data_IF_597890891684
#
_entry.id   IF_597890891684
#
_cell.length_a   1.000
_cell.length_b   1.000
_cell.length_c   1.000
_cell.angle_alpha   90.00
_cell.angle_beta   90.00
_cell.angle_gamma   90.00
#
_symmetry.space_group_name_H-M   'P 1'
#
loop_
_entity.id
_entity.type
_entity.pdbx_description
1 polymer ?
#
# COMPACT_ATOMS: atom_id res chain seq x y z
N UNK A 1 15.23 6.93 6.29
CA UNK A 1 15.60 5.46 6.54
C UNK A 1 14.05 4.43 6.37
N UNK A 2 14.48 3.05 5.73
CA UNK A 2 13.03 2.20 5.48
C UNK A 2 12.96 1.89 7.64
N UNK A 3 11.42 1.74 7.46
CA UNK A 3 10.90 1.19 8.66
C UNK A 3 10.07 0.16 8.24
N UNK A 4 10.69 -1.80 8.30
CA UNK A 4 9.64 -2.20 7.89
C UNK A 4 8.65 -3.06 9.18
N UNK A 5 8.82 -2.46 10.52
CA UNK A 5 7.48 -2.45 10.96
C UNK A 5 6.13 -1.29 10.84
N UNK A 6 6.67 -0.34 10.70
CA UNK A 6 5.53 0.34 10.26
C UNK A 6 4.50 0.00 9.01
N UNK A 7 5.68 -0.27 7.80
CA UNK A 7 5.15 -0.40 6.38
C UNK A 7 4.60 -1.14 7.09
N UNK A 8 4.47 -2.41 7.90
CA UNK A 8 3.78 -3.98 8.22
C UNK A 8 2.61 -3.43 8.52
N UNK A 9 2.80 -2.45 9.83
CA UNK A 9 1.67 -2.34 10.72
C UNK A 9 0.29 -1.16 10.06
N UNK A 10 1.29 -0.66 9.01
CA UNK A 10 0.52 0.31 8.10
C UNK A 10 -0.65 -0.35 6.91
N UNK A 11 0.10 -1.53 6.26
CA UNK A 11 -0.65 -2.62 5.79
C UNK A 11 -1.79 -3.48 6.62
N UNK A 12 -1.36 -3.67 7.55
CA UNK A 12 -2.28 -4.50 8.36
C UNK A 12 -3.34 -3.73 8.89
N UNK A 13 -3.46 -2.57 9.23
CA UNK A 13 -4.60 -1.88 10.06
C UNK A 13 -5.61 -1.46 8.50
N UNK A 14 -4.99 -1.21 7.27
CA UNK A 14 -5.69 -1.31 6.23
C UNK A 14 -6.72 -2.96 5.93
N UNK A 15 -6.02 -3.43 6.21
CA UNK A 15 -6.59 -5.27 5.97
C UNK A 15 -7.42 -5.24 7.42
N UNK A 16 -7.82 -4.72 8.37
CA UNK A 16 -8.81 -5.15 9.38
C UNK A 16 -9.85 -5.42 9.02
N UNK A 17 -10.42 -6.78 9.76
CA UNK A 17 -11.80 -7.48 9.10
C UNK A 17 -11.72 -8.28 7.68
N UNK A 18 -10.72 -7.62 7.01
CA UNK A 18 -10.58 -8.44 5.93
C UNK A 18 -9.79 -9.78 6.28
N UNK A 19 -10.22 -10.84 4.35
CA UNK A 19 -9.53 -12.13 4.70
C UNK A 19 -8.24 -12.46 4.31
N UNK A 20 -6.88 -11.22 4.91
CA UNK A 20 -5.86 -11.83 4.42
C UNK A 20 -5.04 -12.09 5.17
N UNK A 21 -4.48 -12.99 5.12
CA UNK A 21 -3.42 -13.75 6.32
C UNK A 21 -2.36 -12.64 6.45
N UNK A 22 -1.73 -13.24 7.91
CA UNK A 22 -0.61 -12.22 8.37
C UNK A 22 0.64 -12.20 7.67
N UNK A 23 0.76 -13.95 6.95
CA UNK A 23 2.03 -14.23 5.99
C UNK A 23 1.60 -13.96 4.70
N UNK A 24 0.69 -13.27 4.36
CA UNK A 24 0.63 -12.12 3.20
C UNK A 24 1.56 -11.07 3.14
N UNK A 25 1.51 -10.36 4.66
CA UNK A 25 1.43 -8.86 5.04
C UNK A 25 3.00 -9.03 4.87
N UNK A 26 3.55 -9.97 5.66
CA UNK A 26 4.99 -9.96 5.91
C UNK A 26 5.50 -9.95 4.82
N UNK A 27 5.08 -11.04 3.53
CA UNK A 27 5.95 -11.31 2.63
C UNK A 27 5.86 -9.83 2.01
N UNK A 28 4.36 -9.36 1.51
CA UNK A 28 4.21 -7.99 1.08
C UNK A 28 5.59 -7.12 1.50
N UNK A 29 5.86 -7.11 2.85
CA UNK A 29 6.52 -6.04 3.26
C UNK A 29 7.81 -6.47 3.02
N UNK A 30 8.57 -7.36 2.74
CA UNK A 30 9.82 -7.89 2.40
C UNK A 30 10.19 -7.48 1.07
N UNK A 31 8.80 -8.50 0.15
CA UNK A 31 9.22 -7.41 -1.25
C UNK A 31 9.51 -5.77 -1.21
N UNK A 32 8.80 -5.64 -0.45
CA UNK A 32 8.95 -3.80 -0.65
C UNK A 32 10.51 -3.53 -0.18
N UNK A 33 10.86 -3.96 0.67
CA UNK A 33 12.02 -3.89 1.03
C UNK A 33 13.20 -3.96 0.32
N UNK A 34 12.91 -5.36 -0.23
CA UNK A 34 14.29 -5.99 -1.45
C UNK A 34 13.55 -4.77 -2.60
N UNK A 35 12.98 -4.33 -3.26
CA UNK A 35 12.42 -3.68 -3.79
C UNK A 35 13.01 -2.28 -3.63
N UNK A 36 12.87 -2.01 -2.80
CA UNK A 36 13.90 -0.44 -2.20
C UNK A 36 15.46 -0.63 -2.14
N UNK A 37 15.82 -2.10 -1.55
CA UNK A 37 16.99 -2.25 -2.11
C UNK A 37 17.85 -2.25 -3.01
N UNK A 38 16.56 -2.26 -4.07
CA UNK A 38 17.71 -2.81 -5.54
C UNK A 38 17.45 -1.15 -6.14
N UNK A 39 17.16 -0.71 -5.49
CA UNK A 39 17.00 0.84 -6.74
C UNK A 39 18.21 1.80 -6.23
N UNK A 40 18.83 1.38 -5.96
CA UNK A 40 20.58 1.77 -5.70
C UNK A 40 20.64 3.38 -5.02
N UNK A 41 19.24 3.85 -4.78
CA UNK A 41 18.97 5.08 -3.64
C UNK A 41 19.44 5.13 -2.03
N UNK A 42 20.13 6.01 -2.07
CA UNK A 42 20.80 6.05 -0.70
C UNK A 42 19.41 6.99 0.12
N UNK A 43 18.61 7.41 -0.44
CA UNK A 43 17.25 8.07 0.48
C UNK A 43 16.29 7.30 0.14
N UNK A 44 15.09 7.00 0.40
CA UNK A 44 13.64 6.84 0.13
C UNK A 44 12.92 7.36 0.26
N UNK A 45 12.30 8.42 -0.29
CA UNK A 45 11.14 9.13 -0.20
C UNK A 45 9.40 8.60 0.13
N UNK A 46 9.17 8.80 1.27
CA UNK A 46 8.43 8.25 2.08
C UNK A 46 6.85 8.01 0.89
N UNK A 47 6.82 8.93 -0.48
CA UNK A 47 5.70 8.75 -1.26
C UNK A 47 6.29 7.72 -2.16
N UNK A 48 7.70 7.04 -1.99
CA UNK A 48 7.65 5.82 -2.79
C UNK A 48 6.92 4.60 -2.56
N UNK A 49 7.34 4.77 -0.75
CA UNK A 49 7.04 3.67 0.02
C UNK A 49 5.62 3.35 -0.03
N UNK A 50 4.49 5.13 -0.45
CA UNK A 50 3.32 4.86 -0.16
C UNK A 50 3.01 4.01 -1.16
N UNK A 51 3.79 4.21 -2.77
CA UNK A 51 3.41 3.71 -4.06
C UNK A 51 3.48 2.52 -4.17
N UNK A 52 4.62 1.77 -3.41
CA UNK A 52 4.94 0.42 -3.64
C UNK A 52 3.47 -0.22 -2.28
N UNK A 53 3.30 0.47 -1.37
CA UNK A 53 2.30 -0.59 -0.81
C UNK A 53 0.97 -0.38 -0.83
N UNK A 54 0.68 0.52 -2.01
CA UNK A 54 -0.69 0.23 -2.50
C UNK A 54 -0.45 -0.09 -3.95
N UNK A 55 0.61 -0.61 -4.45
CA UNK A 55 0.53 -1.42 -5.23
C UNK A 55 0.32 -3.33 -5.03
N UNK A 56 1.14 -3.43 -3.96
CA UNK A 56 0.97 -4.69 -3.42
C UNK A 56 -0.40 -4.69 -2.62
N UNK A 57 -0.88 -4.27 -2.19
CA UNK A 57 -2.77 -3.99 -1.58
C UNK A 57 -3.58 -3.91 -2.68
N UNK A 58 -3.22 -3.07 -3.89
CA UNK A 58 -4.18 -3.51 -5.07
C UNK A 58 -4.16 -4.96 -5.36
N UNK A 59 -3.05 -5.97 -5.43
CA UNK A 59 -3.32 -7.36 -5.66
C UNK A 59 -3.34 -8.13 -4.58
N UNK A 60 -3.57 -7.52 -3.62
CA UNK A 60 -3.80 -8.82 -2.12
C UNK A 60 -5.27 -8.53 -1.81
N UNK A 61 -5.80 -7.12 -1.65
CA UNK A 61 -7.42 -6.68 -1.02
C UNK A 61 -7.62 -5.74 -1.77
N UNK A 62 -8.82 -5.43 -2.37
CA UNK A 62 -9.24 -3.86 -3.13
C UNK A 62 -9.50 -3.30 -1.98
N UNK A 63 -10.76 -3.77 -0.63
CA UNK A 63 -11.35 -3.25 0.03
C UNK A 63 -10.09 -2.30 0.69
N UNK A 64 -8.79 -3.02 1.10
CA UNK A 64 -7.66 -2.58 1.83
C UNK A 64 -7.04 -1.59 0.91
N UNK A 65 -6.89 -1.37 -0.42
CA UNK A 65 -6.42 -0.44 -1.51
C UNK A 65 -7.18 0.62 -1.35
N UNK A 66 -8.41 0.53 -1.40
CA UNK A 66 -9.19 1.68 -1.01
C UNK A 66 -8.94 2.52 0.30
N UNK A 67 -8.88 2.08 1.34
CA UNK A 67 -8.75 2.16 2.77
C UNK A 67 -7.19 2.97 2.91
N UNK A 68 -6.19 2.25 2.24
CA UNK A 68 -4.81 3.20 2.60
C UNK A 68 -4.88 4.10 1.40
N UNK A 69 -5.23 3.95 0.00
CA UNK A 69 -5.51 5.43 -0.90
C UNK A 69 -6.41 6.43 -0.13
N UNK A 70 -7.08 6.07 0.30
CA UNK A 70 -7.75 7.23 1.63
C UNK A 70 -7.38 8.08 2.28
N UNK A 71 -6.54 7.19 2.44
CA UNK A 71 -5.78 8.08 3.93
C UNK A 71 -4.45 8.41 3.45
N UNK A 72 -3.86 7.96 2.60
CA UNK A 72 -2.80 8.29 1.75
C UNK A 72 -2.75 9.35 0.81
N UNK A 73 -3.72 9.31 0.14
CA UNK A 73 -4.30 10.47 -1.17
C UNK A 73 -4.86 11.63 -0.97
N UNK A 74 -5.07 11.69 0.41
CA UNK A 74 -6.32 12.63 1.46
C UNK A 74 -7.29 13.13 -0.09
N UNK A 75 -8.03 12.22 -0.19
CA UNK A 75 -9.22 12.88 -1.17
C UNK A 75 -9.75 14.16 -0.72
N UNK A 76 -9.88 15.25 -1.54
CA UNK A 76 -10.89 16.14 -1.11
C UNK A 76 -12.11 15.83 -1.59
N UNK A 77 -12.16 15.12 -2.14
CA UNK A 77 -13.95 15.58 -2.92
C UNK A 77 -14.22 13.50 -3.66
N UNK A 78 -15.70 13.61 -4.14
CA UNK A 78 -16.09 12.02 -4.02
C UNK A 78 -15.31 12.06 -5.96
N UNK A 79 -15.41 13.02 -6.68
CA UNK A 79 -14.90 12.55 -8.39
C UNK A 79 -13.55 12.09 -7.89
N UNK A 80 -12.63 12.51 -7.08
CA UNK A 80 -11.11 12.11 -7.07
C UNK A 80 -11.14 10.42 -6.28
N UNK A 81 -12.26 10.52 -5.45
CA UNK A 81 -12.19 8.75 -4.99
C UNK A 81 -12.91 8.06 -5.81
N UNK A 82 -14.01 8.19 -6.39
CA UNK A 82 -14.44 7.68 -7.44
C UNK A 82 -13.41 7.22 -8.29
N UNK A 83 -12.90 8.17 -8.87
CA UNK A 83 -11.50 8.22 -10.33
C UNK A 83 -10.66 6.77 -9.59
N UNK A 84 -10.06 6.96 -8.44
CA UNK A 84 -9.31 6.47 -8.06
C UNK A 84 -10.02 4.24 -7.65
N UNK A 85 -11.57 4.17 -7.76
CA UNK A 85 -12.38 3.08 -7.37
C UNK A 85 -12.55 2.66 -9.14
N UNK A 86 -12.26 3.45 -10.07
CA UNK A 86 -12.55 3.10 -11.32
C UNK A 86 -11.18 2.65 -12.28
N UNK A 87 -10.00 2.87 -11.24
CA UNK A 87 -8.52 2.37 -11.73
C UNK A 87 -8.48 0.98 -11.34
N UNK A 88 -9.55 0.49 -10.51
CA UNK A 88 -9.48 -0.63 -9.30
C UNK A 88 -9.80 -1.38 -10.85
N UNK A 89 -11.70 -1.43 -10.86
CA UNK A 89 -12.44 -1.93 -11.94
C UNK A 89 -11.61 -2.13 -13.46
N UNK A 90 -10.35 -1.91 -14.00
CA UNK A 90 -9.93 -2.00 -15.02
C UNK A 90 -8.63 -2.71 -14.91
N UNK A 91 -8.56 -3.23 -14.19
CA UNK A 91 -7.37 -4.07 -13.79
C UNK A 91 -7.58 -5.55 -14.15
#
# INVERSE_FOLDING_TARGET
AFDRDKVYRGMKKSCEKRPVPDSVLLEATKEIEVELTHSNKREVDSSEIGELIMKKLKKIDKVAYIRFASVYREFTDVKSFNEEISKLDNE
#
